data_IF_740301215132
#
_entry.id   IF_740301215132
#
_cell.length_a   1.000
_cell.length_b   1.000
_cell.length_c   1.000
_cell.angle_alpha   90.00
_cell.angle_beta   90.00
_cell.angle_gamma   90.00
#
_symmetry.space_group_name_H-M   'P 1'
#
loop_
_entity.id
_entity.type
_entity.pdbx_description
1 polymer ?
#
# COMPACT_ATOMS: atom_id res chain seq x y z
N UNK A 1 -0.70 -8.94 -28.93
CA UNK A 1 -1.79 -8.56 -28.76
C UNK A 1 -1.81 -8.59 -27.37
N UNK A 2 -1.08 -9.77 -26.43
CA UNK A 2 -1.64 -9.12 -24.73
C UNK A 2 -1.20 -8.29 -24.37
N UNK A 3 -0.09 -7.60 -25.14
CA UNK A 3 0.64 -6.38 -24.69
C UNK A 3 0.11 -5.08 -24.49
N UNK A 4 -0.96 -5.35 -25.78
CA UNK A 4 -2.09 -3.49 -26.02
C UNK A 4 -3.31 -4.23 -25.07
N UNK A 5 -3.47 -5.30 -25.06
CA UNK A 5 -4.67 -5.32 -23.93
C UNK A 5 -4.73 -4.15 -22.51
N UNK A 6 -2.58 -5.30 -22.21
CA UNK A 6 -2.28 -5.04 -20.81
C UNK A 6 -2.02 -3.28 -20.39
N UNK A 7 -1.49 -2.83 -21.64
CA UNK A 7 -1.73 -1.09 -21.99
C UNK A 7 -3.09 -0.16 -21.83
N UNK A 8 -3.78 -0.68 -22.72
CA UNK A 8 -5.33 -0.72 -22.66
C UNK A 8 -5.90 -0.48 -21.25
N UNK A 9 -5.68 -1.59 -20.08
CA UNK A 9 -6.50 -2.11 -19.21
C UNK A 9 -5.64 -0.86 -17.78
N UNK A 10 -4.36 -0.50 -18.46
CA UNK A 10 -3.01 0.39 -17.66
C UNK A 10 -3.43 1.61 -17.62
N UNK A 11 -4.15 2.23 -18.86
CA UNK A 11 -4.87 3.22 -19.14
C UNK A 11 -6.38 3.90 -18.77
N UNK A 12 -6.57 2.61 -18.31
CA UNK A 12 -8.04 2.86 -17.45
C UNK A 12 -8.11 2.95 -16.42
N UNK A 13 -6.97 2.21 -15.58
CA UNK A 13 -6.83 2.81 -14.06
C UNK A 13 -5.74 3.68 -13.98
N UNK A 14 -5.26 4.06 -14.71
CA UNK A 14 -5.14 5.81 -14.22
C UNK A 14 -5.96 6.64 -14.69
N UNK A 15 -7.23 6.15 -15.45
CA UNK A 15 -8.19 7.43 -14.74
C UNK A 15 -8.84 7.34 -13.64
N UNK A 16 -8.52 6.56 -12.92
CA UNK A 16 -9.34 6.27 -11.78
C UNK A 16 -8.41 6.87 -10.57
N UNK A 17 -8.41 7.79 -10.34
CA UNK A 17 -7.74 8.93 -9.24
C UNK A 17 -7.17 8.03 -7.69
N UNK A 18 -7.65 7.16 -7.41
CA UNK A 18 -7.11 6.67 -6.41
C UNK A 18 -6.41 6.16 -5.74
N UNK A 19 -5.27 5.45 -7.08
CA UNK A 19 -3.87 4.90 -7.09
C UNK A 19 -2.76 5.40 -7.91
N UNK A 20 -3.11 6.60 -8.49
CA UNK A 20 -2.12 6.80 -8.97
C UNK A 20 -0.89 6.91 -8.37
N UNK A 21 -0.16 6.74 -7.75
CA UNK A 21 1.40 6.53 -7.12
C UNK A 21 1.76 5.32 -7.49
N UNK A 22 1.04 4.68 -6.77
CA UNK A 22 0.97 2.91 -7.35
C UNK A 22 1.07 2.52 -8.73
N UNK A 23 0.35 3.09 -9.55
CA UNK A 23 0.54 2.99 -10.79
C UNK A 23 1.96 3.52 -11.89
N UNK A 24 1.90 4.69 -11.14
CA UNK A 24 3.30 5.27 -11.66
C UNK A 24 4.58 4.17 -10.91
N UNK A 25 4.52 3.47 -9.95
CA UNK A 25 5.54 2.90 -9.74
C UNK A 25 5.38 1.41 -10.78
N UNK A 26 4.18 0.93 -11.25
CA UNK A 26 4.20 -0.29 -11.71
C UNK A 26 4.90 0.03 -13.32
N UNK A 27 4.88 1.55 -13.96
CA UNK A 27 5.08 1.84 -15.22
C UNK A 27 6.52 1.39 -15.01
N UNK A 28 7.44 2.50 -13.92
CA UNK A 28 8.82 2.06 -13.80
C UNK A 28 9.42 0.57 -13.50
N UNK A 29 8.84 0.21 -12.96
CA UNK A 29 8.63 -1.61 -13.03
C UNK A 29 9.02 -2.21 -14.09
N UNK A 30 8.41 -2.16 -14.34
CA UNK A 30 8.12 -2.53 -16.01
C UNK A 30 8.90 -2.30 -17.24
N UNK A 31 9.35 -0.83 -17.11
CA UNK A 31 10.12 0.13 -17.50
C UNK A 31 11.99 -0.64 -17.16
N UNK A 32 12.12 -1.03 -15.87
CA UNK A 32 13.13 -2.08 -15.59
C UNK A 32 13.54 -3.08 -15.77
N UNK A 33 12.71 -3.95 -15.78
CA UNK A 33 12.31 -5.29 -16.83
C UNK A 33 12.87 -5.06 -18.13
N UNK A 34 12.01 -4.03 -19.25
CA UNK A 34 12.61 -3.75 -20.39
C UNK A 34 14.23 -4.21 -20.22
N UNK A 35 14.81 -2.59 -19.58
CA UNK A 35 16.08 -2.78 -19.29
C UNK A 35 17.23 -3.88 -19.46
N UNK A 36 16.33 -4.50 -17.91
CA UNK A 36 17.11 -6.02 -17.75
C UNK A 36 17.17 -6.82 -18.49
N UNK A 37 16.44 -7.49 -19.14
CA UNK A 37 16.02 -8.01 -20.82
C UNK A 37 16.93 -7.37 -21.83
N UNK A 38 16.65 -6.04 -22.31
CA UNK A 38 18.20 -5.79 -23.32
C UNK A 38 19.40 -5.75 -22.67
N UNK A 39 19.60 -5.37 -21.43
CA UNK A 39 21.05 -5.40 -20.89
C UNK A 39 21.65 -6.87 -20.95
N UNK A 40 20.95 -7.51 -20.44
CA UNK A 40 21.01 -9.02 -21.00
C UNK A 40 21.44 -9.31 -22.43
N UNK A 41 20.62 -8.92 -23.34
CA UNK A 41 20.81 -9.67 -24.55
C UNK A 41 22.09 -8.74 -25.59
N UNK A 42 21.94 -7.35 -25.14
CA UNK A 42 23.62 -6.87 -25.02
C UNK A 42 24.91 -7.85 -24.80
N UNK A 43 24.42 -8.15 -23.53
CA UNK A 43 25.92 -8.80 -22.93
C UNK A 43 25.90 -10.30 -23.77
N UNK A 44 25.17 -10.86 -24.05
CA UNK A 44 25.04 -12.33 -24.68
C UNK A 44 25.34 -11.98 -26.10
N UNK A 45 25.60 -10.57 -27.32
CA UNK A 45 25.96 -10.42 -28.40
C UNK A 45 27.14 -10.03 -28.16
N UNK A 46 27.35 -9.36 -27.47
CA UNK A 46 29.05 -8.79 -27.14
C UNK A 46 30.06 -9.83 -26.95
N UNK A 47 29.91 -11.07 -25.95
CA UNK A 47 30.53 -12.02 -25.51
C UNK A 47 30.36 -13.12 -26.88
N UNK A 48 29.21 -13.26 -27.87
CA UNK A 48 29.28 -13.88 -29.17
C UNK A 48 30.30 -13.29 -29.89
N UNK A 49 30.58 -11.61 -30.16
CA UNK A 49 30.86 -11.08 -30.47
C UNK A 49 33.21 -10.92 -30.54
N UNK A 50 32.89 -10.99 -29.02
CA UNK A 50 33.89 -11.66 -28.54
C UNK A 50 34.97 -13.22 -29.04
N UNK A 51 33.81 -13.90 -28.57
CA UNK A 51 34.10 -15.31 -29.10
C UNK A 51 34.01 -15.97 -30.58
N UNK A 52 33.65 -15.05 -31.20
CA UNK A 52 33.10 -15.15 -32.84
C UNK A 52 34.74 -14.68 -33.35
N UNK A 53 35.25 -15.18 -34.17
CA UNK A 53 36.09 -14.26 -35.44
C UNK A 53 35.66 -13.66 -36.24
N UNK A 54 34.70 -13.44 -36.07
CA UNK A 54 33.92 -12.54 -37.24
C UNK A 54 33.97 -11.85 -37.81
N UNK A 55 35.18 -10.75 -37.53
CA UNK A 55 35.67 -9.35 -37.65
C UNK A 55 37.44 -9.69 -37.59
N UNK A 56 38.16 -8.61 -38.08
CA UNK A 56 39.77 -9.15 -38.17
C UNK A 56 39.56 -7.72 -36.75
N UNK A 57 39.96 -8.25 -35.27
CA UNK A 57 40.07 -7.17 -34.29
C UNK A 57 41.59 -6.78 -34.47
N UNK A 58 41.97 -5.47 -34.25
CA UNK A 58 43.07 -5.66 -33.53
C UNK A 58 42.81 -5.17 -32.26
N UNK A 59 44.61 -5.33 -31.34
CA UNK A 59 44.55 -5.17 -30.07
C UNK A 59 43.15 -4.43 -29.00
N UNK A 60 43.49 -2.82 -30.06
CA UNK A 60 43.16 -1.89 -29.24
C UNK A 60 41.49 -1.92 -29.56
N UNK A 61 41.03 -2.73 -30.35
CA UNK A 61 39.28 -3.02 -30.13
C UNK A 61 38.72 -4.30 -29.31
N UNK A 62 39.74 -5.05 -28.78
CA UNK A 62 39.58 -6.37 -27.65
C UNK A 62 39.53 -5.05 -26.12
N UNK A 63 40.61 -4.26 -26.18
CA UNK A 63 40.27 -3.86 -25.05
C UNK A 63 39.20 -3.06 -24.78
N UNK A 64 38.28 -1.93 -25.69
CA UNK A 64 37.38 -1.63 -25.79
C UNK A 64 35.99 -2.30 -25.95
N UNK A 65 36.39 -3.62 -26.04
CA UNK A 65 34.96 -4.49 -26.21
C UNK A 65 34.72 -4.79 -24.78
N UNK A 66 35.83 -4.98 -24.01
CA UNK A 66 36.38 -5.65 -22.82
C UNK A 66 35.36 -4.61 -22.13
N UNK A 67 36.03 -3.15 -22.01
CA UNK A 67 35.34 -2.02 -20.90
C UNK A 67 33.87 -1.97 -21.13
N UNK A 68 33.36 -1.97 -22.56
CA UNK A 68 32.09 -2.08 -22.93
C UNK A 68 31.15 -3.21 -21.91
N UNK A 69 31.85 -4.29 -21.82
CA UNK A 69 31.28 -6.04 -21.18
C UNK A 69 31.11 -5.54 -19.92
N UNK A 70 32.13 -5.00 -19.32
CA UNK A 70 32.18 -4.15 -18.05
C UNK A 70 30.94 -3.30 -17.50
N UNK A 71 30.93 -2.35 -18.01
CA UNK A 71 30.39 -1.30 -18.12
C UNK A 71 28.67 -1.77 -17.91
N UNK A 72 28.43 -3.11 -18.84
CA UNK A 72 27.00 -3.19 -18.97
C UNK A 72 27.03 -4.26 -18.35
N UNK A 73 28.03 -4.52 -17.44
CA UNK A 73 27.74 -5.65 -16.35
C UNK A 73 27.48 -5.48 -14.88
N UNK A 74 27.78 -4.01 -14.97
CA UNK A 74 27.72 -2.89 -14.15
C UNK A 74 26.20 -2.35 -14.20
N UNK A 75 25.69 -1.87 -15.75
CA UNK A 75 24.41 -1.68 -15.70
C UNK A 75 23.38 -3.21 -15.48
N UNK A 76 23.55 -4.12 -15.77
CA UNK A 76 22.64 -5.31 -15.24
C UNK A 76 22.41 -4.92 -13.72
N UNK A 77 23.60 -5.01 -13.07
CA UNK A 77 23.76 -4.99 -11.27
C UNK A 77 22.93 -3.86 -10.99
N UNK A 78 23.08 -2.53 -11.36
CA UNK A 78 22.42 -1.22 -11.22
C UNK A 78 20.92 -1.49 -11.37
N UNK A 79 20.18 -1.57 -12.92
CA UNK A 79 18.97 -2.22 -12.82
C UNK A 79 18.36 -3.35 -11.57
N UNK A 80 19.07 -4.25 -11.67
CA UNK A 80 18.66 -4.82 -10.83
C UNK A 80 18.29 -4.22 -9.26
N UNK A 81 19.58 -3.82 -8.33
CA UNK A 81 19.33 -3.04 -7.84
C UNK A 81 18.09 -1.63 -7.68
N UNK A 82 17.87 -1.29 -8.58
CA UNK A 82 16.72 -0.37 -8.82
C UNK A 82 15.33 -0.87 -8.90
N UNK A 83 15.66 -2.39 -9.37
CA UNK A 83 14.23 -2.94 -8.93
C UNK A 83 13.66 -4.06 -7.61
N UNK A 84 14.88 -4.33 -6.89
CA UNK A 84 15.09 -4.42 -5.72
C UNK A 84 13.94 -3.37 -4.67
N UNK A 85 14.54 -1.96 -4.94
CA UNK A 85 14.10 -0.58 -4.10
C UNK A 85 13.40 -0.33 -4.59
N UNK A 86 12.58 -0.96 -6.07
CA UNK A 86 10.92 -0.59 -6.41
C UNK A 86 10.02 -1.36 -5.66
N UNK A 87 10.38 -2.44 -5.23
CA UNK A 87 10.06 -4.13 -5.30
C UNK A 87 9.52 -2.94 -3.91
N UNK A 88 10.71 -3.17 -3.12
CA UNK A 88 10.76 -2.69 -1.64
C UNK A 88 9.61 -1.19 -1.45
N UNK A 89 9.79 -0.43 -2.10
CA UNK A 89 8.88 0.83 -2.05
C UNK A 89 7.12 0.23 -2.50
N UNK A 90 7.00 -0.48 -3.16
CA UNK A 90 5.72 -0.97 -3.15
C UNK A 90 4.59 -2.23 -2.14
N UNK A 91 5.71 -2.30 -1.25
CA UNK A 91 5.51 -3.40 -0.55
C UNK A 91 5.28 -1.92 0.87
N UNK A 92 6.02 -1.30 0.95
CA UNK A 92 5.74 -0.07 1.76
C UNK A 92 4.20 0.90 1.57
N UNK A 93 4.05 0.86 0.47
CA UNK A 93 3.07 1.62 -0.17
C UNK A 93 1.69 0.59 0.15
N UNK A 94 1.62 -0.53 0.34
CA UNK A 94 0.50 -1.09 0.52
C UNK A 94 0.73 -1.49 2.15
N UNK A 95 1.63 -1.28 2.70
CA UNK A 95 1.58 -1.17 4.42
C UNK A 95 1.23 0.16 4.66
N UNK A 96 1.14 0.91 3.90
CA UNK A 96 0.45 2.31 4.85
C UNK A 96 -0.63 2.51 3.82
N UNK A 97 -1.19 1.93 2.78
CA UNK A 97 -2.68 1.46 2.58
C UNK A 97 -3.35 0.80 3.76
N UNK A 98 -2.85 -0.10 3.89
CA UNK A 98 -3.27 -1.09 5.19
C UNK A 98 -3.00 -0.47 6.26
N UNK A 99 -2.18 0.22 6.90
CA UNK A 99 -2.22 0.98 7.91
C UNK A 99 -3.51 2.19 8.11
N UNK A 100 -3.68 2.74 7.31
CA UNK A 100 -5.06 4.01 6.71
C UNK A 100 -6.20 2.90 6.70
N UNK A 101 -6.27 1.81 6.33
CA UNK A 101 -7.97 1.18 6.28
C UNK A 101 -7.41 0.63 8.14
N UNK A 102 -6.87 0.35 8.37
CA UNK A 102 -6.69 0.11 9.78
C UNK A 102 -7.13 1.13 10.70
N UNK A 103 -6.60 2.25 10.51
CA UNK A 103 -7.02 3.69 11.57
C UNK A 103 -7.89 3.97 10.88
N UNK A 104 -9.02 4.04 9.94
CA UNK A 104 -10.28 4.06 9.46
C UNK A 104 -10.96 3.56 10.11
N UNK A 105 -10.83 2.06 10.07
CA UNK A 105 -11.61 0.96 10.61
C UNK A 105 -11.50 0.91 12.08
N UNK A 106 -10.48 1.54 12.98
CA UNK A 106 -10.43 1.61 14.45
C UNK A 106 -11.35 2.73 14.64
N UNK A 107 -11.50 4.17 13.74
CA UNK A 107 -12.53 5.56 13.84
C UNK A 107 -13.80 4.93 13.79
N UNK A 108 -14.59 4.23 13.10
CA UNK A 108 -15.36 3.90 12.55
C UNK A 108 -15.73 2.97 13.60
N UNK A 109 -15.45 1.69 13.99
CA UNK A 109 -16.00 1.10 15.21
C UNK A 109 -15.68 1.84 16.79
N UNK A 110 -15.26 2.95 16.73
CA UNK A 110 -15.04 3.73 17.76
C UNK A 110 -15.92 4.63 18.12
N UNK A 111 -16.71 5.42 17.06
CA UNK A 111 -18.18 6.04 17.00
C UNK A 111 -19.06 4.88 17.07
N UNK A 112 -19.10 3.74 16.27
CA UNK A 112 -19.99 3.10 16.74
C UNK A 112 -20.17 2.33 18.33
N UNK A 113 -19.09 1.95 18.70
CA UNK A 113 -19.07 1.84 20.34
C UNK A 113 -19.86 3.04 21.26
N UNK A 114 -19.01 4.16 21.23
CA UNK A 114 -19.75 5.39 21.47
C UNK A 114 -21.20 5.59 21.35
N UNK A 115 -21.85 5.62 20.36
CA UNK A 115 -23.24 5.35 20.32
C UNK A 115 -24.25 4.16 20.76
N UNK A 116 -23.61 3.49 20.44
CA UNK A 116 -24.19 1.89 20.66
C UNK A 116 -24.74 1.41 22.28
N UNK A 117 -23.81 2.28 23.63
CA UNK A 117 -23.98 1.93 24.81
C UNK A 117 -25.49 3.36 25.11
N UNK A 118 -25.03 4.75 24.89
CA UNK A 118 -26.45 5.07 25.06
C UNK A 118 -27.73 4.79 24.64
N UNK A 119 -27.68 4.00 23.26
CA UNK A 119 -28.70 3.75 22.46
C UNK A 119 -29.52 2.19 23.14
N UNK A 120 -28.45 1.53 23.60
CA UNK A 120 -28.54 0.10 24.38
C UNK A 120 -29.48 0.65 25.79
N UNK A 121 -28.99 1.82 26.60
CA UNK A 121 -29.63 2.15 27.97
C UNK A 121 -31.40 3.15 27.38
N UNK A 122 -30.87 3.67 26.39
CA UNK A 122 -32.41 4.29 25.94
C UNK A 122 -33.52 3.40 25.66
N UNK A 123 -32.92 1.83 24.62
CA UNK A 123 -33.80 1.23 24.42
C UNK A 123 -34.22 0.52 25.32
N UNK A 124 -33.43 -0.16 26.48
CA UNK A 124 -33.77 -1.18 27.66
C UNK A 124 -34.81 0.38 28.54
N UNK A 125 -35.03 1.69 29.00
CA UNK A 125 -35.79 2.53 29.41
C UNK A 125 -36.70 2.61 28.61
N UNK A 126 -36.74 2.79 27.06
CA UNK A 126 -37.82 2.99 26.31
C UNK A 126 -39.05 1.91 26.12
N UNK A 127 -38.43 0.71 26.45
CA UNK A 127 -39.26 -0.76 26.88
C UNK A 127 -40.88 -0.43 27.61
N UNK A 128 -41.74 -0.61 27.29
CA UNK A 128 -43.20 -0.40 28.41
C UNK A 128 -42.84 -1.55 29.30
N UNK A 129 -41.77 -1.85 29.70
CA UNK A 129 -41.85 -2.54 30.93
C UNK A 129 -41.59 -2.03 32.43
N UNK A 130 -42.50 -2.15 33.17
CA UNK A 130 -42.50 -2.02 34.52
C UNK A 130 -40.65 -2.14 34.86
N UNK A 131 -39.75 -1.14 35.14
CA UNK A 131 -38.67 -0.98 35.34
C UNK A 131 -38.46 -0.83 36.86
N UNK A 132 -37.84 -1.20 38.05
CA UNK A 132 -37.55 -0.48 39.00
C UNK A 132 -36.93 0.87 38.94
N UNK A 133 -37.57 1.62 39.80
CA UNK A 133 -36.93 2.80 39.51
C UNK A 133 -37.66 3.93 38.48
N UNK A 134 -38.37 3.07 38.01
CA UNK A 134 -39.22 4.13 36.40
C UNK A 134 -40.38 5.04 37.14
N UNK A 135 -40.94 5.22 38.35
CA UNK A 135 -41.82 6.14 39.24
C UNK A 135 -41.15 7.23 39.88
N UNK A 136 -39.68 7.10 40.13
CA UNK A 136 -38.90 8.50 40.62
C UNK A 136 -39.09 9.37 39.50
N UNK A 137 -39.20 11.02 40.24
CA UNK A 137 -38.96 11.83 39.43
C UNK A 137 -38.00 12.70 38.82
N UNK A 138 -36.65 11.65 39.55
CA UNK A 138 -35.37 11.71 39.04
C UNK A 138 -34.81 10.70 38.24
N UNK A 139 -35.65 9.53 37.92
CA UNK A 139 -35.15 8.76 37.28
C UNK A 139 -34.42 9.02 35.51
N UNK A 140 -35.06 9.19 34.95
CA UNK A 140 -34.70 10.36 33.65
C UNK A 140 -33.11 11.45 34.27
N UNK A 141 -33.03 11.83 34.71
CA UNK A 141 -31.96 12.85 35.05
C UNK A 141 -30.98 11.35 35.32
N UNK A 142 -30.97 10.60 36.25
CA UNK A 142 -30.30 9.42 36.63
C UNK A 142 -29.64 8.33 35.21
N UNK A 143 -30.36 8.29 35.02
CA UNK A 143 -30.52 7.32 33.32
C UNK A 143 -29.31 8.02 32.18
N UNK A 144 -30.14 9.14 32.14
CA UNK A 144 -29.07 10.55 31.50
C UNK A 144 -27.62 10.50 32.24
N UNK A 145 -27.20 10.87 33.14
CA UNK A 145 -26.22 10.59 33.56
C UNK A 145 -25.30 9.34 33.71
N UNK A 146 -25.74 8.49 33.45
CA UNK A 146 -25.23 6.90 34.06
C UNK A 146 -24.63 6.65 32.22
N UNK A 147 -25.64 7.04 31.36
CA UNK A 147 -24.83 7.31 29.87
C UNK A 147 -24.28 8.28 29.48
N UNK A 148 -23.75 8.91 30.34
CA UNK A 148 -22.70 10.03 30.15
C UNK A 148 -21.74 9.58 30.88
N UNK A 149 -21.77 9.12 31.81
CA UNK A 149 -20.89 8.51 32.78
C UNK A 149 -19.97 7.36 31.96
N UNK A 150 -20.80 6.64 31.07
CA UNK A 150 -20.32 5.19 30.76
C UNK A 150 -19.22 5.82 29.57
N UNK A 151 -20.46 6.64 28.80
CA UNK A 151 -19.53 7.27 27.40
C UNK A 151 -18.28 7.69 27.43
N UNK A 152 -18.59 8.50 28.69
CA UNK A 152 -17.20 9.30 29.18
C UNK A 152 -16.08 8.06 29.43
N UNK A 153 -16.56 7.07 29.80
CA UNK A 153 -15.52 5.76 30.34
C UNK A 153 -14.50 5.62 29.24
N UNK A 154 -15.82 5.45 28.19
CA UNK A 154 -15.28 4.40 26.75
C UNK A 154 -14.56 5.37 26.02
N UNK A 155 -14.77 7.06 25.98
CA UNK A 155 -14.16 7.62 25.26
C UNK A 155 -12.64 7.83 26.04
N UNK A 156 -12.32 7.94 27.45
CA UNK A 156 -11.11 7.83 28.13
C UNK A 156 -10.35 6.50 27.60
N UNK A 157 -10.98 5.12 27.78
CA UNK A 157 -10.09 3.91 27.34
C UNK A 157 -9.73 3.80 25.92
N UNK A 158 -10.13 4.33 24.87
CA UNK A 158 -10.31 4.56 23.62
C UNK A 158 -9.30 5.45 23.21
N UNK A 159 -9.24 6.36 24.13
CA UNK A 159 -8.35 7.87 23.83
C UNK A 159 -6.65 7.35 24.80
N UNK A 160 -7.08 6.33 26.13
CA UNK A 160 -5.85 5.84 26.05
C UNK A 160 -5.34 4.86 25.41
N UNK A 161 -5.75 4.10 24.31
CA UNK A 161 -5.39 3.00 23.66
C UNK A 161 -5.23 3.62 21.83
N UNK A 162 -4.49 5.11 21.97
CA UNK A 162 -4.61 5.52 20.51
C UNK A 162 -5.19 4.73 19.58
N UNK A 163 -6.47 4.44 19.58
CA UNK A 163 -7.84 4.14 18.52
C UNK A 163 -8.37 5.19 18.17
N UNK A 164 -7.91 6.11 18.41
CA UNK A 164 -8.44 7.71 17.48
C UNK A 164 -7.34 8.40 16.93
#
# INVERSE_FOLDING_TARGET
>A
EINKIVDALEDKLQLSQRNREVLELLKYEKSLVYFTTALRSNELMMERLQKGQMFRMYPEDEDLLEDVLTENQQAIEMVGIANNILSQMMDAFASIISNNLNAVMKFMASITIILALPTLIASLFGMNVDLPFQQTSYAFLGVLGLCFVLSLIVVLIFWKKDWF
#
